data_IF_044848849806
#
_entry.id   IF_044848849806
#
_cell.length_a   1.000
_cell.length_b   1.000
_cell.length_c   1.000
_cell.angle_alpha   90.00
_cell.angle_beta   90.00
_cell.angle_gamma   90.00
#
_symmetry.space_group_name_H-M   'P 1'
#
loop_
_entity.id
_entity.type
_entity.pdbx_description
1 polymer ?
#
# COMPACT_ATOMS: atom_id res chain seq x y z
N UNK A 1 2.51 -1.68 16.55
CA UNK A 1 1.54 -0.42 16.22
C UNK A 1 0.47 -0.60 15.38
N UNK A 2 -0.68 0.26 16.18
CA UNK A 2 -1.75 0.20 15.24
C UNK A 2 -1.84 1.38 14.15
N UNK A 3 -2.13 0.91 12.80
CA UNK A 3 -2.29 2.36 11.64
C UNK A 3 -3.39 2.82 11.34
N UNK A 4 -3.59 4.07 10.91
CA UNK A 4 -5.16 4.53 10.56
C UNK A 4 -5.45 3.54 9.59
N UNK A 5 -7.02 3.66 9.73
CA UNK A 5 -7.55 2.35 8.07
C UNK A 5 -6.97 1.07 8.53
N UNK A 6 -6.51 0.65 9.26
CA UNK A 6 -6.31 -0.69 9.22
C UNK A 6 -7.79 -0.93 10.03
N UNK A 7 -7.89 -3.00 9.65
CA UNK A 7 -8.65 -3.41 10.02
C UNK A 7 -8.64 -4.28 10.81
N UNK A 8 -8.98 -4.82 12.05
CA UNK A 8 -8.74 -5.85 12.76
C UNK A 8 -10.65 -6.86 12.82
N UNK A 9 -10.22 -8.32 13.01
CA UNK A 9 -11.35 -8.97 13.51
C UNK A 9 -10.78 -10.13 14.71
N UNK A 10 -12.06 -9.58 15.58
CA UNK A 10 -12.18 -10.68 16.57
C UNK A 10 -12.27 -12.56 16.16
N UNK A 11 -11.75 -13.05 16.16
CA UNK A 11 -11.70 -13.97 15.56
C UNK A 11 -12.99 -15.21 16.24
N UNK A 12 -13.13 -14.52 17.76
CA UNK A 12 -14.31 -15.05 18.47
C UNK A 12 -15.74 -14.78 18.34
N UNK A 13 -15.89 -13.19 18.00
CA UNK A 13 -17.23 -12.90 18.03
C UNK A 13 -17.66 -11.85 17.03
N UNK A 14 -16.58 -11.92 16.29
CA UNK A 14 -16.26 -11.24 14.58
C UNK A 14 -16.69 -9.72 14.80
N UNK A 15 -16.46 -9.42 16.08
CA UNK A 15 -16.30 -8.05 16.17
C UNK A 15 -15.22 -7.39 14.85
N UNK A 16 -15.76 -6.19 14.10
CA UNK A 16 -14.84 -5.71 13.09
C UNK A 16 -14.11 -4.42 13.75
N UNK A 17 -13.35 -3.66 13.93
CA UNK A 17 -12.90 -2.56 14.42
C UNK A 17 -11.77 -1.83 13.27
N UNK A 18 -11.84 -0.69 12.77
CA UNK A 18 -11.43 0.12 12.27
C UNK A 18 -10.64 1.52 13.11
N UNK A 19 -9.44 1.34 12.62
CA UNK A 19 -8.13 2.61 13.43
C UNK A 19 -8.52 4.01 13.12
N UNK A 20 -9.76 4.97 13.71
CA UNK A 20 -9.48 5.73 12.76
C UNK A 20 -8.48 6.98 13.88
N UNK A 21 -7.71 6.26 14.54
CA UNK A 21 -6.68 7.68 15.22
C UNK A 21 -5.65 6.30 15.92
N UNK A 22 -3.91 6.55 14.95
CA UNK A 22 -3.52 5.55 15.60
C UNK A 22 -3.26 6.06 17.00
N UNK A 23 -2.86 4.55 18.52
CA UNK A 23 -2.25 4.88 19.09
C UNK A 23 -1.63 3.18 19.38
N UNK A 24 -0.70 3.06 20.47
CA UNK A 24 -0.18 2.22 20.74
C UNK A 24 -0.96 1.00 21.49
N UNK A 25 -0.60 -0.15 21.63
CA UNK A 25 -0.88 -1.10 22.66
C UNK A 25 -2.32 -2.14 21.31
N UNK A 26 -1.79 -3.41 21.79
CA UNK A 26 -2.84 -4.49 20.70
C UNK A 26 -4.07 -4.45 21.25
N UNK A 27 -5.14 -4.72 20.15
CA UNK A 27 -6.67 -4.64 20.11
C UNK A 27 -6.74 -5.83 21.12
N UNK A 28 -7.66 -6.00 22.19
CA UNK A 28 -8.36 -7.21 22.60
C UNK A 28 -9.52 -7.27 22.63
N UNK A 29 -10.24 -8.90 22.21
CA UNK A 29 -11.31 -8.51 22.19
C UNK A 29 -12.12 -10.04 22.32
N UNK A 30 -12.96 -10.82 23.15
CA UNK A 30 -13.33 -11.97 24.26
C UNK A 30 -11.64 -12.59 24.77
N UNK A 31 -11.13 -11.91 25.02
CA UNK A 31 -9.98 -12.10 26.22
C UNK A 31 -8.53 -12.80 25.30
N UNK A 32 -8.75 -12.28 23.91
CA UNK A 32 -7.73 -12.57 23.43
C UNK A 32 -7.09 -11.22 22.32
N UNK A 33 -5.55 -11.39 21.44
CA UNK A 33 -5.93 -10.22 20.60
C UNK A 33 -6.69 -10.60 19.55
N UNK A 34 -6.76 -9.15 18.66
CA UNK A 34 -7.79 -8.88 17.42
C UNK A 34 -6.44 -9.59 16.52
N UNK A 35 -7.10 -9.91 15.15
CA UNK A 35 -6.03 -10.30 14.08
C UNK A 35 -6.32 -9.08 13.23
N UNK A 36 -5.55 -8.78 12.69
CA UNK A 36 -5.25 -7.53 11.61
C UNK A 36 -5.43 -8.40 10.38
N UNK A 37 -6.75 -7.47 9.27
CA UNK A 37 -6.74 -8.36 8.31
C UNK A 37 -6.11 -7.50 7.13
N UNK A 38 -5.32 -8.63 6.75
CA UNK A 38 -4.60 -7.95 5.21
C UNK A 38 -5.46 -7.97 4.27
N UNK A 39 -5.81 -7.16 3.45
CA UNK A 39 -6.04 -6.86 2.47
C UNK A 39 -5.90 -7.42 0.43
N UNK A 40 -6.58 -8.76 0.58
CA UNK A 40 -6.75 -9.41 -0.09
C UNK A 40 -6.58 -8.67 -1.79
N UNK A 41 -6.23 -9.25 -3.23
CA UNK A 41 -6.09 -8.72 -4.26
C UNK A 41 -5.66 -10.26 -5.35
N UNK A 42 -5.64 -11.12 -4.69
CA UNK A 42 -4.95 -12.31 -5.46
C UNK A 42 -6.14 -13.30 -5.87
N UNK A 43 -5.80 -14.32 -7.19
CA UNK A 43 -6.42 -14.93 -8.17
C UNK A 43 -6.70 -15.95 -7.84
N UNK A 44 -7.29 -16.41 -6.66
CA UNK A 44 -7.47 -18.00 -6.33
C UNK A 44 -8.86 -18.78 -6.68
N UNK A 45 -9.34 -17.84 -8.03
CA UNK A 45 -10.86 -18.16 -8.62
C UNK A 45 -11.84 -17.42 -7.64
N UNK A 46 -11.83 -16.68 -6.46
CA UNK A 46 -12.73 -16.09 -6.40
C UNK A 46 -12.91 -14.47 -6.81
N UNK A 47 -12.89 -14.64 -7.76
CA UNK A 47 -13.12 -13.18 -8.59
C UNK A 47 -14.46 -12.53 -8.32
N UNK A 48 -15.75 -12.82 -7.41
CA UNK A 48 -16.85 -12.34 -7.13
C UNK A 48 -16.46 -10.93 -5.57
N UNK A 49 -14.96 -11.06 -5.32
CA UNK A 49 -14.99 -10.01 -3.98
C UNK A 49 -13.98 -9.14 -4.21
N UNK A 50 -13.18 -9.20 -5.43
CA UNK A 50 -12.61 -8.03 -5.87
C UNK A 50 -13.52 -6.95 -6.34
N UNK A 51 -13.34 -5.82 -6.07
CA UNK A 51 -13.84 -4.31 -6.16
C UNK A 51 -13.02 -4.08 -8.12
N UNK A 52 -14.59 -3.89 -8.77
CA UNK A 52 -13.97 -3.33 -9.79
C UNK A 52 -14.74 -2.01 -10.38
N UNK A 53 -13.78 -1.49 -10.83
CA UNK A 53 -13.42 0.08 -11.50
C UNK A 53 -13.91 0.15 -12.80
N UNK A 54 -15.06 0.67 -13.00
CA UNK A 54 -15.73 1.14 -14.66
C UNK A 54 -15.36 2.34 -14.77
N UNK A 55 -14.38 3.09 -15.53
CA UNK A 55 -14.73 4.48 -16.26
C UNK A 55 -15.96 4.74 -17.23
N UNK A 56 -16.68 5.80 -16.71
CA UNK A 56 -18.21 6.24 -17.67
C UNK A 56 -17.39 7.52 -18.11
N UNK A 57 -18.24 8.43 -18.85
CA UNK A 57 -18.49 9.34 -19.19
C UNK A 57 -18.45 10.71 -18.41
N UNK A 58 -19.20 10.57 -17.33
CA UNK A 58 -18.93 11.62 -16.18
C UNK A 58 -19.43 10.93 -14.32
N UNK A 59 -18.76 9.67 -14.31
CA UNK A 59 -18.93 8.69 -13.12
C UNK A 59 -17.62 7.49 -12.99
N UNK A 60 -17.11 7.10 -12.54
CA UNK A 60 -16.48 5.62 -12.03
C UNK A 60 -17.69 4.92 -11.22
N UNK A 61 -17.80 4.00 -11.94
CA UNK A 61 -18.73 2.67 -11.22
C UNK A 61 -18.08 1.49 -10.69
N UNK A 62 -18.06 1.67 -9.60
CA UNK A 62 -17.32 0.67 -8.86
C UNK A 62 -18.56 -0.62 -8.14
N UNK A 63 -18.43 -1.89 -8.55
CA UNK A 63 -18.95 -3.03 -8.13
C UNK A 63 -18.26 -4.36 -7.14
N UNK A 64 -18.45 -4.95 -6.63
CA UNK A 64 -17.56 -5.68 -5.59
C UNK A 64 -17.96 -6.95 -6.36
N UNK A 65 -17.05 -7.64 -7.68
CA UNK A 65 -17.34 -8.91 -8.02
C UNK A 65 -17.11 -8.27 -9.61
N UNK A 66 -16.53 -8.90 -10.24
CA UNK A 66 -16.80 -9.30 -11.73
C UNK A 66 -18.07 -10.21 -12.39
N UNK A 67 -17.94 -11.29 -11.57
CA UNK A 67 -19.24 -11.97 -10.77
C UNK A 67 -20.14 -11.46 -10.12
N UNK A 68 -21.38 -11.53 -10.02
CA UNK A 68 -22.01 -10.66 -9.11
C UNK A 68 -21.80 -11.49 -7.77
N UNK A 69 -21.94 -10.60 -6.26
CA UNK A 69 -21.23 -11.19 -5.29
C UNK A 69 -22.80 -11.79 -4.22
N UNK A 70 -22.61 -12.72 -3.52
CA UNK A 70 -23.63 -13.30 -2.92
C UNK A 70 -24.02 -11.60 -1.50
N UNK A 71 -25.19 -11.43 -2.00
CA UNK A 71 -25.52 -10.51 -1.19
C UNK A 71 -26.84 -10.72 -0.31
N UNK A 72 -26.20 -12.02 0.62
CA UNK A 72 -27.44 -12.90 1.67
C UNK A 72 -26.95 -12.72 2.92
N UNK A 73 -28.02 -12.60 4.25
CA UNK A 73 -27.45 -12.51 5.38
C UNK A 73 -26.26 -13.09 5.73
N UNK A 74 -26.02 -14.43 5.69
CA UNK A 74 -24.78 -15.69 5.62
C UNK A 74 -23.45 -14.83 5.25
N UNK A 75 -23.71 -14.41 3.69
CA UNK A 75 -22.60 -13.86 2.59
C UNK A 75 -23.05 -12.59 2.10
N UNK A 76 -22.50 -11.86 2.62
CA UNK A 76 -22.33 -10.43 1.59
C UNK A 76 -21.52 -9.19 1.99
N UNK A 77 -21.26 -8.13 0.90
CA UNK A 77 -20.33 -7.43 1.47
C UNK A 77 -20.99 -6.51 2.39
N UNK A 78 -20.76 -6.10 3.27
CA UNK A 78 -20.94 -5.01 4.33
C UNK A 78 -20.17 -3.41 3.85
N UNK A 79 -19.47 -3.02 3.84
CA UNK A 79 -18.85 -1.62 3.10
C UNK A 79 -17.79 -1.74 2.00
N UNK A 80 -17.75 -0.92 1.32
CA UNK A 80 -16.68 -0.63 -0.04
C UNK A 80 -16.44 0.80 0.81
N UNK A 81 -15.12 1.00 0.40
CA UNK A 81 -14.06 2.11 0.56
C UNK A 81 -13.64 2.97 -0.51
N UNK A 82 -13.77 4.30 -0.78
CA UNK A 82 -13.22 4.74 -2.07
C UNK A 82 -12.02 5.58 -1.41
N UNK A 83 -11.07 5.39 -1.99
CA UNK A 83 -10.40 6.53 -1.34
C UNK A 83 -9.74 7.26 -3.17
N UNK A 84 -9.68 8.84 -2.98
CA UNK A 84 -9.76 9.16 -4.02
C UNK A 84 -8.46 10.24 -3.54
N UNK A 85 -8.31 11.49 -4.34
CA UNK A 85 -7.11 12.55 -4.61
C UNK A 85 -7.68 13.48 -3.18
N UNK A 86 -9.36 13.83 -2.89
CA UNK A 86 -9.45 14.30 -1.78
C UNK A 86 -9.95 13.91 -1.39
N UNK A 87 -10.77 12.83 -0.67
CA UNK A 87 -10.95 12.04 0.58
C UNK A 87 -11.34 10.76 0.36
N UNK A 88 -11.62 10.20 1.80
CA UNK A 88 -12.52 8.84 1.35
C UNK A 88 -13.65 8.68 1.81
N UNK A 89 -14.26 7.87 1.09
CA UNK A 89 -15.90 7.59 1.15
C UNK A 89 -15.95 5.98 1.51
N UNK A 90 -17.26 6.09 2.27
CA UNK A 90 -17.43 4.39 2.79
C UNK A 90 -18.43 4.44 2.75
N UNK A 91 -19.21 3.26 2.37
CA UNK A 91 -20.59 2.83 1.96
C UNK A 91 -20.55 1.86 2.33
N UNK A 92 -22.03 1.70 3.32
CA UNK A 92 -22.11 0.35 4.05
C UNK A 92 -23.48 -0.03 3.24
N UNK A 93 -23.68 -1.10 2.85
CA UNK A 93 -24.69 -2.09 1.87
C UNK A 93 -25.80 -2.97 2.99
N UNK A 94 -26.80 -2.80 2.33
CA UNK A 94 -28.11 -3.82 3.41
C UNK A 94 -28.01 -5.39 2.97
N UNK A 95 -28.92 -6.08 3.07
CA UNK A 95 -28.58 -7.81 2.40
C UNK A 95 -29.87 -6.91 1.41
N UNK A 96 -29.44 -7.89 0.63
CA UNK A 96 -30.08 -7.36 -0.93
C UNK A 96 -30.34 -6.51 -1.91
N UNK A 97 -29.03 -5.84 -1.43
CA UNK A 97 -28.78 -4.48 -2.07
C UNK A 97 -27.79 -5.34 -3.08
N UNK A 98 -27.74 -4.54 -4.14
CA UNK A 98 -26.51 -4.98 -5.21
C UNK A 98 -25.10 -4.09 -4.31
N UNK A 99 -23.84 -4.64 -4.56
CA UNK A 99 -22.75 -4.03 -4.03
C UNK A 99 -22.33 -3.19 -5.12
N UNK A 100 -22.97 -1.73 -5.77
CA UNK A 100 -22.73 -1.23 -6.24
C UNK A 100 -22.21 0.26 -5.77
N UNK A 101 -21.53 1.35 -6.45
CA UNK A 101 -21.70 2.60 -6.13
C UNK A 101 -20.94 3.39 -7.19
N UNK A 102 -21.64 4.46 -7.50
CA UNK A 102 -21.32 5.55 -8.42
C UNK A 102 -20.59 6.95 -8.15
N UNK A 103 -19.67 7.47 -8.51
CA UNK A 103 -18.99 8.56 -7.89
C UNK A 103 -18.60 9.47 -9.10
N UNK A 104 -18.55 10.82 -8.85
CA UNK A 104 -18.31 11.78 -10.09
C UNK A 104 -17.06 11.54 -10.22
N UNK A 105 -16.51 11.72 -11.35
CA UNK A 105 -14.91 11.57 -12.32
C UNK A 105 -14.33 12.19 -11.98
N UNK A 106 -14.37 13.24 -11.41
CA UNK A 106 -13.53 15.11 -10.40
C UNK A 106 -13.19 14.28 -9.10
N UNK A 107 -13.39 13.11 -8.59
CA UNK A 107 -12.97 12.39 -7.64
C UNK A 107 -11.47 12.04 -8.06
N UNK A 108 -11.43 11.44 -8.82
CA UNK A 108 -10.00 10.85 -9.33
C UNK A 108 -10.23 9.75 -8.57
N UNK A 109 -10.34 8.48 -8.60
CA UNK A 109 -10.45 7.09 -7.70
C UNK A 109 -9.30 6.94 -7.70
N UNK A 110 -8.41 6.64 -6.79
CA UNK A 110 -6.76 6.40 -6.75
C UNK A 110 -6.87 4.30 -6.23
N UNK A 111 -7.41 4.17 -5.58
CA UNK A 111 -8.13 2.75 -5.36
C UNK A 111 -9.29 2.49 -4.31
N UNK A 112 -9.98 1.78 -4.19
CA UNK A 112 -11.15 1.04 -3.72
C UNK A 112 -11.19 -0.55 -3.13
N UNK A 113 -11.61 -0.25 -1.31
CA UNK A 113 -11.43 -1.65 -0.32
C UNK A 113 -12.96 -1.91 -0.32
N UNK A 114 -13.01 -3.19 -0.79
CA UNK A 114 -14.19 -3.73 0.15
C UNK A 114 -13.75 -5.10 1.07
N UNK A 115 -15.24 -5.25 2.11
CA UNK A 115 -15.27 -5.93 3.19
C UNK A 115 -15.97 -6.93 3.04
N UNK A 116 -15.96 -7.90 2.85
CA UNK A 116 -16.88 -9.35 2.70
C UNK A 116 -16.94 -10.39 4.11
N UNK A 117 -18.14 -10.15 4.79
CA UNK A 117 -18.27 -10.48 6.41
C UNK A 117 -17.32 -12.32 6.34
N UNK A 118 -17.35 -13.00 5.14
CA UNK A 118 -16.79 -14.43 5.65
C UNK A 118 -15.04 -14.13 4.90
N UNK A 119 -15.28 -13.31 3.77
CA UNK A 119 -13.68 -13.54 3.38
C UNK A 119 -12.63 -12.21 3.54
N UNK A 120 -13.07 -11.44 4.30
CA UNK A 120 -12.51 -10.07 5.12
C UNK A 120 -12.14 -9.50 3.80
N UNK A 121 -11.05 -8.79 4.11
CA UNK A 121 -10.45 -7.18 3.33
C UNK A 121 -10.06 -7.63 2.41
N UNK A 122 -10.31 -6.85 1.04
CA UNK A 122 -10.51 -7.30 -0.29
C UNK A 122 -10.05 -5.60 -0.86
N UNK A 123 -8.71 -5.19 -1.56
CA UNK A 123 -8.60 -3.92 -2.90
C UNK A 123 -8.40 -4.21 -4.09
N UNK A 124 -8.16 -2.98 -4.37
CA UNK A 124 -8.28 -2.89 -5.59
C UNK A 124 -7.96 -1.26 -6.35
N UNK A 125 -6.48 -1.16 -6.78
CA UNK A 125 -5.74 0.20 -7.46
C UNK A 125 -6.36 0.62 -8.91
N UNK A 126 -6.69 1.73 -8.98
CA UNK A 126 -7.13 2.18 -10.23
C UNK A 126 -6.22 2.53 -11.59
N UNK A 127 -5.70 1.18 -11.80
CA UNK A 127 -4.52 0.69 -12.84
C UNK A 127 -5.00 0.29 -14.11
N UNK A 128 -6.00 -0.26 -14.04
CA UNK A 128 -6.54 -1.09 -15.62
C UNK A 128 -6.17 -0.56 -16.82
N UNK A 129 -6.84 1.08 -16.29
CA UNK A 129 -6.78 1.54 -18.24
C UNK A 129 -5.27 2.32 -18.38
N UNK A 130 -4.35 2.47 -17.61
CA UNK A 130 -3.17 2.56 -17.77
C UNK A 130 -2.64 1.69 -18.56
N UNK A 131 -1.86 2.46 -19.72
CA UNK A 131 -1.09 1.51 -20.07
C UNK A 131 0.20 0.46 -19.56
N UNK A 132 0.59 -0.44 -20.14
CA UNK A 132 1.25 -1.52 -19.51
C UNK A 132 2.66 -0.79 -19.70
N UNK A 133 3.09 -0.05 -20.45
CA UNK A 133 3.97 0.84 -20.78
C UNK A 133 4.70 1.95 -19.84
N UNK A 134 3.52 2.45 -19.12
CA UNK A 134 3.46 3.73 -18.49
C UNK A 134 3.45 3.26 -17.03
N UNK A 135 2.49 1.60 -16.62
CA UNK A 135 2.86 1.26 -15.45
C UNK A 135 4.09 1.11 -15.30
N UNK A 136 5.07 0.52 -15.86
CA UNK A 136 6.53 0.20 -16.22
C UNK A 136 6.87 1.26 -15.63
N UNK A 137 6.77 2.41 -16.59
CA UNK A 137 7.56 3.69 -16.29
C UNK A 137 7.16 4.17 -14.46
N UNK A 138 6.06 3.76 -14.25
CA UNK A 138 5.63 4.42 -12.67
C UNK A 138 6.59 3.25 -12.30
N UNK A 139 6.47 2.01 -11.97
CA UNK A 139 7.24 1.52 -11.10
C UNK A 139 8.39 2.26 -10.87
N UNK A 140 9.41 2.02 -11.89
CA UNK A 140 10.29 2.75 -12.07
C UNK A 140 10.38 3.86 -11.23
N UNK A 141 9.80 5.01 -11.68
CA UNK A 141 10.04 6.07 -10.99
C UNK A 141 10.06 6.22 -9.56
N UNK A 142 8.91 5.24 -8.99
CA UNK A 142 8.42 4.79 -7.47
C UNK A 142 9.66 4.29 -6.89
N UNK A 143 10.43 3.56 -7.78
CA UNK A 143 12.07 2.96 -7.10
C UNK A 143 12.91 4.02 -7.22
N UNK A 144 13.11 4.82 -8.34
CA UNK A 144 14.08 5.90 -8.05
C UNK A 144 13.44 7.22 -7.11
N UNK A 145 12.27 7.51 -6.73
CA UNK A 145 11.86 8.24 -5.49
C UNK A 145 12.72 7.43 -4.09
N UNK A 146 11.45 6.22 -4.05
CA UNK A 146 12.17 5.76 -2.77
C UNK A 146 13.74 5.38 -2.12
N UNK A 147 14.13 5.25 -2.93
CA UNK A 147 15.46 5.00 -3.12
C UNK A 147 16.37 6.45 -3.01
N UNK A 148 16.38 7.65 -3.57
CA UNK A 148 16.72 8.80 -3.29
C UNK A 148 16.24 9.29 -2.19
N UNK A 149 14.72 9.03 -1.44
CA UNK A 149 14.25 9.40 -0.16
C UNK A 149 15.15 8.91 1.07
N UNK A 150 15.37 7.50 0.64
CA UNK A 150 16.18 6.61 1.41
C UNK A 150 17.89 7.05 1.94
N UNK A 151 18.17 7.70 0.78
CA UNK A 151 19.47 8.61 0.81
C UNK A 151 19.70 9.63 1.55
N UNK A 152 18.73 10.32 0.87
CA UNK A 152 18.51 12.05 1.65
C UNK A 152 18.88 11.21 3.14
N UNK A 153 17.59 10.77 3.49
CA UNK A 153 17.56 10.70 4.80
C UNK A 153 18.49 9.83 5.38
N UNK A 154 19.08 8.99 5.20
CA UNK A 154 20.82 8.56 5.57
C UNK A 154 21.59 9.73 5.81
N UNK A 155 21.85 10.81 5.04
CA UNK A 155 22.88 11.56 5.16
C UNK A 155 22.22 12.92 6.21
N UNK A 156 20.73 12.94 6.40
CA UNK A 156 20.59 13.78 7.77
C UNK A 156 20.68 13.16 9.50
N UNK A 157 20.48 11.84 9.03
CA UNK A 157 20.65 10.92 10.19
C UNK A 157 22.06 10.72 10.54
N UNK A 158 22.44 10.87 12.26
CA UNK A 158 24.11 10.71 12.98
C UNK A 158 23.96 9.59 13.30
N UNK A 159 22.97 8.69 14.01
CA UNK A 159 22.49 7.57 14.70
C UNK A 159 23.11 6.53 13.20
N UNK A 160 24.31 6.02 13.77
CA UNK A 160 24.95 4.85 12.47
C UNK A 160 24.50 3.69 12.41
N UNK A 161 23.68 3.15 13.01
CA UNK A 161 22.71 1.56 13.05
C UNK A 161 21.47 2.15 12.02
N UNK A 162 20.69 3.48 12.19
CA UNK A 162 19.73 4.10 11.77
C UNK A 162 20.21 4.30 10.04
N UNK A 163 21.44 4.76 9.69
CA UNK A 163 21.71 5.07 8.54
C UNK A 163 22.28 4.15 8.04
N UNK A 164 22.53 2.74 8.71
CA UNK A 164 22.72 1.92 7.89
C UNK A 164 21.47 0.90 7.33
N UNK A 165 20.59 0.87 8.27
CA UNK A 165 19.19 0.76 8.11
C UNK A 165 18.59 1.22 6.64
N UNK A 166 18.62 2.74 6.76
CA UNK A 166 18.60 3.13 5.48
C UNK A 166 19.09 3.14 3.95
N UNK A 167 20.37 3.32 4.43
CA UNK A 167 21.40 2.95 2.90
C UNK A 167 20.98 1.42 2.53
N UNK A 168 20.52 0.26 3.52
CA UNK A 168 20.36 -1.27 3.09
C UNK A 168 18.94 -1.28 2.38
N UNK A 169 18.23 -0.47 2.82
CA UNK A 169 16.93 0.47 1.73
C UNK A 169 16.79 0.74 0.51
N UNK A 170 18.08 1.70 0.83
CA UNK A 170 18.39 2.26 -0.29
C UNK A 170 18.64 1.55 -1.66
N UNK A 171 19.65 0.52 -1.16
CA UNK A 171 20.57 0.00 -1.89
C UNK A 171 19.22 -1.91 -2.41
N UNK A 172 18.35 -2.13 -1.53
CA UNK A 172 17.28 -3.12 -2.48
C UNK A 172 16.61 -2.10 -3.18
N UNK A 173 15.76 -0.68 -2.82
CA UNK A 173 15.00 -0.29 -4.49
C UNK A 173 15.69 0.21 -5.83
N UNK A 174 17.32 0.40 -5.46
CA UNK A 174 18.61 0.52 -6.42
C UNK A 174 18.30 -0.64 -6.77
N UNK A 175 18.32 -2.26 -6.33
CA UNK A 175 18.02 -3.42 -7.45
C UNK A 175 16.40 -3.58 -8.18
N UNK A 176 15.48 -2.80 -7.62
CA UNK A 176 14.18 -3.32 -7.58
C UNK A 176 14.32 -1.94 -9.02
N UNK A 177 14.67 -0.92 -9.24
CA UNK A 177 14.82 0.39 -10.00
C UNK A 177 15.56 -0.48 -11.19
N UNK A 178 16.88 -1.01 -11.20
CA UNK A 178 17.87 -1.55 -11.99
C UNK A 178 16.44 -2.75 -12.56
N UNK A 179 16.03 -3.78 -12.13
CA UNK A 179 14.84 -4.51 -13.00
C UNK A 179 14.52 -3.87 -13.62
N UNK A 180 13.08 -2.99 -13.09
CA UNK A 180 12.47 -1.90 -14.24
C UNK A 180 12.78 -1.13 -15.27
N UNK A 181 14.45 -0.76 -15.35
CA UNK A 181 15.25 -0.29 -16.38
C UNK A 181 15.51 -1.19 -17.19
N UNK A 182 15.76 -2.18 -16.96
CA UNK A 182 16.39 -3.21 -17.83
C UNK A 182 15.06 -4.11 -18.50
N UNK A 183 14.08 -4.32 -17.71
CA UNK A 183 12.76 -4.85 -18.15
C UNK A 183 12.11 -4.34 -19.56
N UNK A 184 12.05 -2.73 -18.96
CA UNK A 184 11.47 -1.40 -19.69
C UNK A 184 12.35 -1.80 -21.05
N UNK A 185 14.18 -0.78 -20.86
CA UNK A 185 14.81 -1.35 -22.19
C UNK A 185 14.71 -2.62 -23.48
N UNK A 186 14.58 -3.73 -22.60
CA UNK A 186 14.28 -5.05 -22.87
C UNK A 186 13.37 -5.19 -23.80
N UNK A 187 11.89 -5.27 -23.21
CA UNK A 187 10.25 -5.28 -23.91
C UNK A 187 9.98 -4.29 -24.39
N UNK A 188 10.15 -3.06 -24.39
CA UNK A 188 10.13 -1.88 -25.27
C UNK A 188 10.66 -1.68 -26.32
N UNK A 189 12.30 -1.71 -25.93
CA UNK A 189 13.40 -1.22 -27.25
C UNK A 189 13.24 0.59 -26.95
N UNK A 190 13.13 1.24 -26.03
CA UNK A 190 13.15 1.97 -26.01
C UNK A 190 14.01 2.90 -25.18
N UNK A 191 14.33 4.17 -24.86
CA UNK A 191 15.32 4.69 -24.06
C UNK A 191 14.33 5.02 -23.20
N UNK A 192 14.66 5.29 -21.71
CA UNK A 192 14.13 5.45 -20.55
C UNK A 192 13.84 7.25 -20.35
N UNK A 193 12.18 7.41 -20.29
CA UNK A 193 12.03 8.37 -20.17
C UNK A 193 10.96 8.84 -19.53
N UNK A 194 10.84 9.00 -17.96
CA UNK A 194 10.49 8.97 -16.21
C UNK A 194 9.43 9.63 -16.96
N UNK A 195 8.15 9.68 -16.81
CA UNK A 195 7.03 10.65 -17.13
C UNK A 195 7.01 11.47 -15.83
N UNK A 196 6.44 12.94 -15.94
CA UNK A 196 6.82 14.11 -15.39
C UNK A 196 5.31 13.78 -14.47
N UNK A 197 4.45 13.59 -15.46
CA UNK A 197 3.07 13.83 -14.66
C UNK A 197 2.66 12.30 -13.61
N UNK A 198 2.38 13.15 -12.40
CA UNK A 198 2.52 12.45 -11.14
C UNK A 198 0.51 11.66 -11.59
N UNK A 199 0.72 10.50 -12.26
CA UNK A 199 -0.13 9.37 -12.16
C UNK A 199 0.03 8.13 -10.92
N UNK A 200 0.98 8.68 -9.95
CA UNK A 200 0.94 7.69 -9.19
C UNK A 200 0.24 8.24 -8.57
N UNK A 201 -0.72 7.07 -7.66
CA UNK A 201 -1.66 7.08 -6.29
C UNK A 201 -0.84 6.94 -5.27
N UNK A 202 0.62 6.85 -4.89
CA UNK A 202 1.17 6.58 -4.13
C UNK A 202 1.66 7.89 -3.47
N UNK A 203 1.51 7.58 -1.98
CA UNK A 203 1.77 8.96 -0.92
C UNK A 203 3.29 9.40 -1.39
N UNK A 204 3.54 10.66 -1.43
CA UNK A 204 4.68 11.11 -1.06
C UNK A 204 5.44 11.45 0.09
N UNK A 205 6.42 11.52 -0.24
CA UNK A 205 7.31 11.82 1.42
C UNK A 205 7.90 13.17 1.30
N UNK A 206 7.36 13.84 2.33
CA UNK A 206 7.98 15.45 2.06
C UNK A 206 8.95 15.57 3.10
N UNK A 207 10.78 16.04 3.10
CA UNK A 207 11.33 15.75 3.58
C UNK A 207 12.23 17.17 3.85
N UNK A 208 10.66 17.88 3.04
CA UNK A 208 11.58 19.82 3.19
C UNK A 208 11.41 20.61 4.06
N UNK A 209 10.73 20.07 4.97
CA UNK A 209 10.58 20.88 6.20
C UNK A 209 11.85 20.14 7.13
N UNK A 210 12.64 20.82 7.73
CA UNK A 210 13.75 20.02 8.66
C UNK A 210 13.63 20.02 10.35
N UNK A 211 11.99 20.25 10.58
CA UNK A 211 11.08 20.43 11.56
C UNK A 211 10.44 19.45 11.69
N UNK A 212 10.26 18.67 10.50
CA UNK A 212 9.53 17.55 10.64
C UNK A 212 10.04 16.09 11.19
N UNK A 213 8.89 15.37 12.48
CA UNK A 213 10.03 14.30 13.28
C UNK A 213 9.70 13.45 12.17
N UNK A 214 10.96 12.77 12.66
CA UNK A 214 11.52 11.34 12.33
C UNK A 214 10.59 10.80 12.19
N UNK A 215 9.36 10.21 13.19
CA UNK A 215 8.40 9.25 13.26
C UNK A 215 7.37 9.70 12.02
N UNK A 216 7.33 10.86 12.10
CA UNK A 216 6.42 11.35 10.92
C UNK A 216 6.62 10.87 9.68
N UNK A 217 7.94 11.57 9.64
CA UNK A 217 8.85 11.16 8.07
C UNK A 217 8.33 9.48 7.49
N UNK A 218 9.24 8.61 8.60
CA UNK A 218 8.94 7.21 8.68
C UNK A 218 7.96 6.49 8.07
N UNK A 219 6.76 7.46 9.22
CA UNK A 219 5.02 7.14 8.75
C UNK A 219 4.71 6.99 7.66
N UNK A 220 4.54 8.11 6.44
CA UNK A 220 4.62 8.59 5.35
C UNK A 220 5.95 7.53 4.51
N UNK A 221 6.63 7.24 4.79
CA UNK A 221 7.30 6.08 3.83
C UNK A 221 6.98 4.72 3.99
N UNK A 222 6.34 4.24 5.66
CA UNK A 222 5.52 2.87 5.34
C UNK A 222 4.47 3.08 4.92
N UNK A 223 3.94 4.30 4.66
CA UNK A 223 2.71 4.46 3.63
C UNK A 223 2.80 4.18 2.19
N UNK A 224 3.95 4.85 1.92
CA UNK A 224 4.71 4.42 -0.01
C UNK A 224 5.02 3.03 0.17
N UNK A 225 5.45 2.16 0.92
CA UNK A 225 5.80 0.94 0.69
C UNK A 225 4.66 0.48 0.86
N UNK A 226 3.58 0.10 1.73
CA UNK A 226 2.36 -0.21 1.32
C UNK A 226 1.73 0.11 -0.13
N UNK A 227 1.87 1.13 -0.33
CA UNK A 227 1.10 1.68 -1.46
C UNK A 227 1.80 0.71 -2.59
N UNK A 228 3.01 0.78 -2.40
CA UNK A 228 3.79 0.07 -3.62
C UNK A 228 3.38 -1.09 -3.49
N UNK A 229 3.72 -2.08 -2.49
CA UNK A 229 3.22 -3.56 -1.92
C UNK A 229 2.09 -3.65 -2.67
N UNK A 230 1.04 -2.55 -2.69
CA UNK A 230 -0.59 -3.00 -3.34
C UNK A 230 -0.27 -2.86 -5.16
N UNK A 231 0.46 -1.93 -5.09
CA UNK A 231 0.62 -1.52 -6.83
C UNK A 231 1.48 -2.72 -7.59
N UNK A 232 2.33 -3.32 -7.23
CA UNK A 232 3.08 -4.24 -7.49
C UNK A 232 1.77 -5.54 -7.76
N UNK A 233 0.98 -6.13 -6.71
CA UNK A 233 0.63 -6.87 -6.68
C UNK A 233 -0.80 -7.17 -7.79
N UNK A 234 -1.36 -5.72 -8.28
CA UNK A 234 -2.28 -5.50 -9.29
C UNK A 234 -1.47 -5.39 -10.17
N UNK A 235 -0.09 -4.79 -10.38
CA UNK A 235 0.54 -4.88 -11.14
C UNK A 235 0.98 -6.32 -12.17
N UNK A 236 0.90 -7.16 -10.71
CA UNK A 236 0.98 -8.47 -11.34
C UNK A 236 0.42 -9.61 -12.03
N UNK A 237 -1.06 -8.85 -11.79
CA UNK A 237 -2.70 -9.14 -12.74
C UNK A 237 -2.49 -8.71 -14.34
N UNK A 238 -2.17 -7.34 -14.06
CA UNK A 238 -1.88 -6.86 -15.35
C UNK A 238 -0.77 -7.54 -16.15
N UNK A 239 0.51 -8.27 -15.81
CA UNK A 239 0.96 -8.68 -16.90
C UNK A 239 0.74 -10.65 -16.28
N UNK A 240 -0.32 -11.43 -16.02
CA UNK A 240 -0.72 -12.37 -15.96
C UNK A 240 0.01 -13.54 -17.21
N UNK A 241 -0.17 -12.48 -18.36
CA UNK A 241 -0.15 -13.24 -19.52
C UNK A 241 1.57 -13.73 -19.89
N UNK A 242 2.28 -12.87 -19.22
CA UNK A 242 4.21 -13.22 -18.34
C UNK A 242 4.26 -13.70 -17.56
N UNK A 243 4.14 -14.98 -17.06
CA UNK A 243 4.04 -15.57 -16.18
C UNK A 243 5.49 -15.38 -14.97
N UNK A 244 6.36 -15.13 -16.10
CA UNK A 244 7.78 -14.88 -15.72
C UNK A 244 7.47 -13.66 -14.70
N UNK A 245 7.66 -12.03 -15.42
CA UNK A 245 7.02 -11.25 -14.82
C UNK A 245 5.80 -10.92 -13.92
N UNK A 246 4.83 -11.63 -14.34
CA UNK A 246 4.04 -11.91 -13.00
C UNK A 246 4.33 -12.28 -11.72
N UNK A 247 4.77 -13.23 -11.22
CA UNK A 247 5.78 -13.80 -10.23
C UNK A 247 6.95 -12.67 -9.52
N UNK A 248 7.78 -12.45 -10.81
CA UNK A 248 8.55 -11.39 -9.97
C UNK A 248 7.96 -9.93 -9.63
N UNK A 249 6.83 -9.45 -10.75
CA UNK A 249 6.06 -8.15 -9.47
C UNK A 249 5.61 -9.02 -8.02
N UNK A 250 5.05 -10.46 -7.98
CA UNK A 250 4.00 -10.67 -6.21
C UNK A 250 5.66 -10.63 -5.51
N UNK A 251 6.83 -11.40 -5.73
CA UNK A 251 8.16 -10.82 -5.15
C UNK A 251 8.37 -9.63 -4.83
N UNK A 252 8.76 -8.55 -5.58
CA UNK A 252 8.61 -7.35 -4.72
C UNK A 252 7.89 -6.61 -3.81
N UNK A 253 6.12 -6.70 -4.34
CA UNK A 253 5.02 -6.71 -3.94
C UNK A 253 5.03 -7.84 -2.00
N UNK A 254 6.22 -9.07 -1.78
CA UNK A 254 6.13 -8.86 -0.89
C UNK A 254 7.75 -8.51 -0.27
N UNK A 255 8.71 -7.95 -0.99
CA UNK A 255 9.67 -7.37 -0.60
C UNK A 255 9.31 -5.77 0.15
N UNK A 256 8.28 -5.33 -0.51
CA UNK A 256 8.21 -3.94 -0.15
C UNK A 256 7.27 -4.31 1.90
N UNK A 257 6.67 -4.91 1.78
CA UNK A 257 5.74 -5.60 3.00
C UNK A 257 7.33 -5.42 4.37
N UNK A 258 8.59 -6.10 3.95
CA UNK A 258 10.08 -6.33 4.33
C UNK A 258 10.30 -5.04 4.85
N UNK A 259 10.58 -4.08 3.64
CA UNK A 259 10.68 -2.53 3.97
C UNK A 259 10.11 -1.84 5.00
N UNK A 260 8.73 -2.27 4.71
CA UNK A 260 7.53 -1.49 5.64
C UNK A 260 7.82 -2.07 7.04
N UNK A 261 7.77 -3.32 6.69
CA UNK A 261 8.59 -3.92 8.62
C UNK A 261 9.50 -3.53 9.31
N UNK A 262 10.81 -2.95 8.44
CA UNK A 262 12.10 -2.48 8.73
C UNK A 262 11.52 -0.52 9.50
N UNK A 263 10.58 -0.09 8.58
CA UNK A 263 10.77 1.36 9.01
C UNK A 263 9.79 1.37 10.24
N UNK A 264 9.06 0.14 10.34
CA UNK A 264 7.95 0.17 11.18
C UNK A 264 8.40 0.12 12.68
N UNK A 265 9.44 -0.75 12.67
CA UNK A 265 10.60 -0.75 13.86
C UNK A 265 11.45 0.39 14.19
N UNK A 266 11.93 1.25 12.98
CA UNK A 266 12.40 2.38 13.28
C UNK A 266 12.10 3.41 13.93
N UNK A 267 10.47 3.21 13.38
CA UNK A 267 9.48 4.50 13.62
C UNK A 267 9.19 4.46 14.96
N UNK A 268 9.37 3.01 15.56
CA UNK A 268 8.49 2.79 16.89
C UNK A 268 9.90 3.25 18.28
N UNK A 269 11.01 3.05 17.66
CA UNK A 269 11.87 3.57 17.77
C UNK A 269 12.18 5.09 18.37
N UNK A 270 11.33 5.60 17.05
CA UNK A 270 11.97 7.44 17.41
C UNK A 270 10.83 7.82 17.76
N UNK A 271 9.50 7.21 18.08
CA UNK A 271 8.61 7.47 19.10
C UNK A 271 9.07 7.19 20.69
N UNK A 272 9.83 6.38 21.34
CA UNK A 272 10.20 6.00 22.13
C UNK A 272 11.29 6.84 22.84
N UNK A 273 12.69 7.04 22.03
CA UNK A 273 13.41 7.57 22.26
C UNK A 273 13.62 9.24 22.04
N UNK A 274 13.90 10.37 22.80
CA UNK A 274 14.03 12.00 22.28
C UNK A 274 15.38 11.72 21.40
N UNK A 275 15.57 12.35 20.57
CA UNK A 275 17.03 12.83 19.64
C UNK A 275 17.43 11.11 18.93
N UNK A 276 16.58 10.17 18.68
CA UNK A 276 17.02 8.85 17.78
C UNK A 276 17.83 8.68 16.56
N UNK A 277 17.41 10.21 16.01
CA UNK A 277 18.15 10.60 14.59
C UNK A 277 19.42 11.17 15.23
N UNK A 278 20.00 11.46 16.37
CA UNK A 278 21.51 11.88 17.04
C UNK A 278 22.51 10.60 17.37
N UNK A 279 23.43 10.67 17.99
CA UNK A 279 24.40 9.75 18.63
C UNK A 279 23.91 9.18 19.97
N UNK A 280 23.87 7.99 19.82
CA UNK A 280 23.44 7.69 21.27
C UNK A 280 24.84 6.96 21.97
N UNK A 281 25.50 8.02 22.77
CA UNK A 281 26.65 7.43 23.53
C UNK A 281 26.62 6.03 24.05
N UNK A 282 25.69 5.38 24.65
CA UNK A 282 25.71 4.14 25.24
C UNK A 282 25.18 2.94 24.71
N UNK A 283 24.57 3.37 23.58
CA UNK A 283 23.99 2.02 22.39
C UNK A 283 25.67 1.45 21.72
N UNK A 284 25.70 0.11 22.60
CA UNK A 284 27.13 -0.05 22.29
C UNK A 284 26.94 -0.61 20.43
N UNK A 285 27.22 0.34 20.03
CA UNK A 285 28.03 -0.04 18.35
C UNK A 285 28.75 -1.51 18.80
N UNK A 286 28.11 -2.62 17.50
CA UNK A 286 28.75 -3.98 17.94
C UNK A 286 30.68 -4.32 18.10
N UNK A 287 31.03 -5.40 17.91
CA UNK A 287 32.75 -5.72 17.99
C UNK A 287 33.36 -4.91 17.22
#
# INVERSE_FOLDING_TARGET
MNIKKDIFKCITCENVVEILREGDGELFCCGKPMVKEESKNNDDGVEKHLPVIKEKETYFEISVGEVEHPMTLEHHIEWVEINTSKESIKKFFNINEKPVFTIPKDHKVKNVRAYCNKHGLWRRMNIDEIKREDLVLLALKNEIDSMNLYRKLAERIKNSYLKERLNFLAGEEEKHKNYFEEFYKTTYLKDVVIPVEDVMPLPKVDISDPKKPLSEILYEAMQSEIAAHDFYLDLSRIFKDDQKTSKMLKFFSSMEMVHYSILQIERENALKFEDYDNEIPMIHVGP
#
